data_IF_399186373233
#
_entry.id   IF_399186373233
#
_cell.length_a   1.000
_cell.length_b   1.000
_cell.length_c   1.000
_cell.angle_alpha   90.00
_cell.angle_beta   90.00
_cell.angle_gamma   90.00
#
_symmetry.space_group_name_H-M   'P 1'
#
loop_
_entity.id
_entity.type
_entity.pdbx_description
1 polymer ?
#
# COMPACT_ATOMS: atom_id res chain seq x y z
N UNK A 1 62.96 7.93 42.22
CA UNK A 1 62.06 7.47 43.42
C UNK A 1 60.79 7.77 42.65
N UNK A 2 60.69 8.78 42.08
CA UNK A 2 59.34 9.03 41.09
C UNK A 2 59.33 8.32 39.83
N UNK A 3 59.95 7.84 39.33
CA UNK A 3 59.63 7.67 37.79
C UNK A 3 58.96 5.73 37.80
N UNK A 4 59.67 5.41 39.17
CA UNK A 4 59.07 3.81 39.74
C UNK A 4 57.82 4.28 40.40
N UNK A 5 57.43 5.17 40.91
CA UNK A 5 55.89 5.32 41.08
C UNK A 5 54.93 5.05 40.26
N UNK A 6 55.57 6.35 39.11
CA UNK A 6 54.90 6.42 37.55
C UNK A 6 53.85 5.30 37.00
N UNK A 7 55.14 4.01 36.99
CA UNK A 7 55.08 3.26 36.66
C UNK A 7 54.08 2.01 37.25
N UNK A 8 54.51 1.88 38.35
CA UNK A 8 53.50 1.53 39.39
C UNK A 8 52.01 2.01 39.33
N UNK A 9 51.36 3.21 39.24
CA UNK A 9 50.51 3.66 39.34
C UNK A 9 49.54 3.58 38.09
N UNK A 10 50.38 3.47 36.85
CA UNK A 10 49.58 2.74 35.37
C UNK A 10 49.56 1.73 35.12
N UNK A 11 50.02 0.72 35.49
CA UNK A 11 49.85 -0.26 35.99
C UNK A 11 48.88 -1.09 37.04
N UNK A 12 48.35 -0.33 37.89
CA UNK A 12 47.38 -0.36 38.71
C UNK A 12 45.87 0.52 38.16
N UNK A 13 46.08 1.53 37.52
CA UNK A 13 44.99 2.24 36.99
C UNK A 13 45.13 1.07 35.69
N UNK A 14 45.54 0.44 35.12
CA UNK A 14 45.24 0.14 33.98
C UNK A 14 44.82 -1.37 34.14
N UNK A 15 45.01 -2.51 35.66
CA UNK A 15 44.56 -3.21 36.16
C UNK A 15 43.24 -3.32 36.26
N UNK A 16 42.77 -1.63 36.96
CA UNK A 16 41.65 -2.24 37.67
C UNK A 16 40.70 -1.52 36.24
N UNK A 17 41.08 -0.56 35.14
CA UNK A 17 40.47 -0.33 34.64
C UNK A 17 39.96 -1.78 33.46
N UNK A 18 40.80 -2.57 33.16
CA UNK A 18 40.98 -3.72 32.83
C UNK A 18 39.92 -4.70 33.71
N UNK A 19 39.87 -4.46 34.74
CA UNK A 19 38.94 -5.46 35.84
C UNK A 19 37.56 -4.90 35.53
N UNK A 20 37.40 -3.55 35.33
CA UNK A 20 35.64 -2.89 35.29
C UNK A 20 35.68 -2.92 33.85
N UNK A 21 36.41 -2.90 32.77
CA UNK A 21 35.69 -2.91 31.44
C UNK A 21 35.76 -4.85 31.24
N UNK A 22 35.91 -5.30 32.00
CA UNK A 22 35.83 -6.99 31.90
C UNK A 22 34.47 -7.51 32.54
N UNK A 23 34.35 -6.55 33.76
CA UNK A 23 32.30 -6.87 34.08
C UNK A 23 31.50 -6.18 33.77
N UNK A 24 32.09 -4.75 33.05
CA UNK A 24 30.41 -3.94 32.25
C UNK A 24 30.58 -5.11 31.08
N UNK A 25 31.93 -5.46 30.12
CA UNK A 25 31.52 -5.74 29.28
C UNK A 25 30.99 -7.85 29.26
N UNK A 26 31.10 -8.26 30.33
CA UNK A 26 30.32 -10.10 30.93
C UNK A 26 29.42 -9.27 31.17
N UNK A 27 28.65 -8.28 32.11
CA UNK A 27 27.55 -8.20 32.49
C UNK A 27 26.68 -7.92 30.95
N UNK A 28 26.99 -7.77 30.09
CA UNK A 28 26.37 -7.42 28.61
C UNK A 28 26.10 -8.45 27.85
N UNK A 29 26.60 -10.19 28.36
CA UNK A 29 26.56 -11.33 27.51
C UNK A 29 25.36 -11.39 26.83
N UNK A 30 25.19 -11.37 25.74
CA UNK A 30 24.09 -11.54 24.57
C UNK A 30 23.09 -12.86 24.72
N UNK A 31 23.54 -13.44 25.75
CA UNK A 31 22.75 -15.15 24.99
C UNK A 31 21.40 -14.75 25.48
N UNK A 32 20.11 -14.13 25.68
CA UNK A 32 19.23 -13.59 25.97
C UNK A 32 18.70 -12.50 24.88
N UNK A 33 19.41 -12.21 24.90
CA UNK A 33 18.99 -11.00 23.58
C UNK A 33 19.10 -11.69 21.86
N UNK A 34 20.14 -12.87 21.97
CA UNK A 34 20.20 -13.36 20.48
C UNK A 34 18.72 -14.06 20.62
N UNK A 35 18.63 -14.82 21.69
CA UNK A 35 17.62 -16.13 21.72
C UNK A 35 16.07 -14.90 21.39
N UNK A 36 16.11 -13.88 22.19
CA UNK A 36 14.80 -12.78 21.91
C UNK A 36 14.81 -12.21 20.37
N UNK A 37 16.15 -11.92 19.30
CA UNK A 37 15.98 -11.65 18.50
C UNK A 37 15.46 -12.51 17.41
N UNK A 38 16.05 -13.75 17.95
CA UNK A 38 15.42 -15.45 16.93
C UNK A 38 13.94 -15.51 17.06
N UNK A 39 13.37 -15.54 18.55
CA UNK A 39 11.90 -15.51 18.14
C UNK A 39 11.51 -14.18 17.42
N UNK A 40 11.71 -12.68 17.71
CA UNK A 40 11.59 -11.60 16.91
C UNK A 40 11.34 -12.17 15.32
N UNK A 41 12.32 -12.86 15.01
CA UNK A 41 12.50 -12.91 13.59
C UNK A 41 11.11 -14.30 13.44
N UNK A 42 11.24 -15.11 13.88
CA UNK A 42 10.34 -16.44 13.91
C UNK A 42 8.65 -15.78 13.75
N UNK A 43 8.58 -15.16 14.81
CA UNK A 43 7.03 -14.12 14.76
C UNK A 43 6.98 -13.37 14.07
N UNK A 44 8.09 -12.85 13.40
CA UNK A 44 7.63 -11.63 12.13
C UNK A 44 7.33 -12.62 10.62
N UNK A 45 8.08 -13.52 10.45
CA UNK A 45 7.91 -14.88 9.77
C UNK A 45 6.86 -15.69 9.82
N UNK A 46 6.31 -15.84 11.01
CA UNK A 46 4.84 -16.69 10.95
C UNK A 46 3.67 -15.59 10.29
N UNK A 47 3.73 -14.36 10.96
CA UNK A 47 2.61 -13.27 10.75
C UNK A 47 3.18 -13.18 8.95
N UNK A 48 3.98 -12.82 8.41
CA UNK A 48 4.22 -13.08 7.32
C UNK A 48 3.46 -14.25 6.41
N UNK A 49 3.88 -15.15 6.70
CA UNK A 49 2.94 -16.52 6.15
C UNK A 49 1.69 -16.45 6.37
N UNK A 50 0.89 -16.10 7.83
CA UNK A 50 -0.54 -16.06 7.74
C UNK A 50 -1.07 -14.96 6.87
N UNK A 51 -0.70 -14.14 6.77
CA UNK A 51 -0.85 -13.01 5.97
C UNK A 51 -0.74 -13.18 4.61
N UNK A 52 0.01 -14.09 3.95
CA UNK A 52 0.04 -14.83 2.68
C UNK A 52 -1.27 -15.79 2.74
N UNK A 53 -0.93 -16.80 3.35
CA UNK A 53 -2.27 -17.53 3.86
C UNK A 53 -3.84 -16.82 3.49
N UNK A 54 -3.73 -15.87 4.39
CA UNK A 54 -4.86 -14.97 4.75
C UNK A 54 -5.68 -14.40 2.97
N UNK A 55 -4.56 -13.85 2.59
CA UNK A 55 -4.65 -13.14 0.90
C UNK A 55 -4.82 -14.35 -0.49
N UNK A 56 -4.04 -15.41 -0.28
CA UNK A 56 -4.93 -16.67 -1.26
C UNK A 56 -5.92 -17.27 -0.41
N UNK A 57 -6.58 -17.44 0.80
CA UNK A 57 -8.56 -17.67 0.79
C UNK A 57 -8.90 -16.47 0.07
N UNK A 58 -8.50 -15.19 0.74
CA UNK A 58 -8.97 -14.25 0.06
C UNK A 58 -9.44 -14.02 -1.29
N UNK A 59 -8.57 -14.27 -2.19
CA UNK A 59 -8.60 -14.64 -3.74
C UNK A 59 -9.36 -15.96 -4.37
N UNK A 60 -9.36 -16.92 -3.61
CA UNK A 60 -9.98 -18.38 -3.69
C UNK A 60 -11.84 -17.86 -3.79
N UNK A 61 -12.21 -16.97 -2.55
CA UNK A 61 -13.39 -16.56 -1.91
C UNK A 61 -13.51 -16.06 -2.68
N UNK A 62 -13.02 -14.88 -3.54
CA UNK A 62 -13.37 -13.33 -4.73
C UNK A 62 -13.63 -14.69 -5.89
N UNK A 63 -12.77 -15.64 -6.37
CA UNK A 63 -13.00 -16.15 -7.57
C UNK A 63 -14.18 -17.10 -7.98
N UNK A 64 -14.95 -17.70 -6.71
CA UNK A 64 -15.92 -18.42 -6.41
C UNK A 64 -16.85 -17.23 -6.54
N UNK A 65 -17.19 -16.15 -5.80
CA UNK A 65 -17.98 -15.42 -5.99
C UNK A 65 -17.76 -14.69 -7.46
N UNK A 66 -17.06 -13.95 -7.75
CA UNK A 66 -16.82 -13.88 -9.39
C UNK A 66 -17.73 -14.41 -10.44
N UNK A 67 -17.47 -15.99 -10.30
CA UNK A 67 -17.92 -16.81 -11.37
C UNK A 67 -19.06 -17.14 -10.77
N UNK A 68 -19.76 -17.26 -9.49
CA UNK A 68 -21.24 -17.36 -9.34
C UNK A 68 -22.07 -15.73 -9.97
N UNK A 69 -21.14 -14.70 -10.06
CA UNK A 69 -22.03 -13.35 -10.35
C UNK A 69 -21.70 -13.44 -12.28
N UNK A 70 -20.86 -14.33 -12.82
CA UNK A 70 -20.66 -14.74 -14.38
C UNK A 70 -22.14 -15.93 -14.28
N UNK A 71 -21.80 -16.63 -14.00
CA UNK A 71 -23.50 -17.55 -13.82
C UNK A 71 -24.62 -16.76 -13.97
N UNK A 72 -24.80 -15.92 -12.95
CA UNK A 72 -25.69 -15.06 -12.73
C UNK A 72 -26.44 -14.09 -13.60
N UNK A 73 -25.48 -14.13 -14.57
CA UNK A 73 -25.33 -12.99 -15.61
C UNK A 73 -25.73 -13.37 -16.79
N UNK A 74 -25.00 -14.51 -17.51
CA UNK A 74 -25.59 -15.38 -18.50
C UNK A 74 -26.86 -15.74 -18.26
N UNK A 75 -27.14 -16.36 -16.96
CA UNK A 75 -28.88 -16.37 -16.53
C UNK A 75 -30.01 -15.26 -17.15
N UNK A 76 -29.45 -14.22 -16.65
CA UNK A 76 -30.34 -13.00 -17.17
C UNK A 76 -30.25 -12.54 -18.54
N UNK A 77 -29.19 -12.88 -19.25
CA UNK A 77 -29.29 -12.81 -20.74
C UNK A 77 -30.14 -13.87 -20.96
N UNK A 78 -29.81 -14.94 -20.79
CA UNK A 78 -30.79 -16.20 -21.37
C UNK A 78 -32.07 -15.61 -20.96
N UNK A 79 -32.53 -15.21 -19.75
CA UNK A 79 -33.84 -14.96 -19.69
C UNK A 79 -34.63 -13.34 -21.02
N UNK A 80 -33.47 -12.81 -20.94
CA UNK A 80 -34.19 -11.63 -21.76
C UNK A 80 -34.05 -11.94 -23.46
N UNK A 81 -32.90 -13.34 -23.74
CA UNK A 81 -32.90 -13.57 -24.63
C UNK A 81 -34.66 -14.32 -25.29
N UNK A 82 -34.97 -14.84 -24.03
CA UNK A 82 -36.02 -16.09 -23.85
C UNK A 82 -37.62 -14.76 -23.88
N UNK A 83 -37.54 -13.95 -23.53
CA UNK A 83 -38.55 -12.77 -23.26
C UNK A 83 -38.69 -11.99 -24.53
N UNK A 84 -37.58 -11.40 -24.97
CA UNK A 84 -37.15 -10.97 -26.45
C UNK A 84 -38.24 -12.12 -27.23
N UNK A 85 -38.07 -13.25 -27.56
CA UNK A 85 -38.53 -14.11 -28.68
C UNK A 85 -40.05 -13.85 -28.07
N UNK A 86 -40.48 -14.21 -26.73
CA UNK A 86 -42.15 -14.32 -26.86
C UNK A 86 -42.58 -12.89 -27.05
N UNK A 87 -41.85 -12.09 -26.43
CA UNK A 87 -42.80 -10.28 -26.63
C UNK A 87 -42.54 -9.90 -27.92
N UNK A 88 -41.61 -10.56 -29.18
CA UNK A 88 -41.52 -9.94 -30.16
C UNK A 88 -41.25 -11.05 -31.22
N UNK A 89 -42.56 -11.52 -31.47
CA UNK A 89 -42.70 -12.90 -32.53
C UNK A 89 -42.35 -12.00 -33.83
N UNK A 90 -41.28 -12.64 -34.59
CA UNK A 90 -40.65 -12.10 -36.11
C UNK A 90 -39.41 -11.66 -36.09
N UNK A 91 -39.38 -10.71 -34.60
CA UNK A 91 -37.49 -10.60 -34.72
C UNK A 91 -36.43 -11.33 -34.22
N UNK A 92 -35.44 -12.16 -34.98
CA UNK A 92 -34.79 -13.27 -34.51
C UNK A 92 -33.70 -12.40 -33.08
N UNK A 93 -33.66 -13.05 -31.78
CA UNK A 93 -33.11 -13.40 -30.75
C UNK A 93 -31.92 -12.21 -30.94
N UNK A 94 -31.07 -12.87 -31.74
CA UNK A 94 -29.77 -13.30 -32.21
C UNK A 94 -29.69 -11.47 -32.42
N UNK A 95 -30.84 -10.93 -33.48
CA UNK A 95 -30.63 -9.75 -33.57
C UNK A 95 -30.52 -8.30 -32.85
N UNK A 96 -31.64 -8.57 -31.77
CA UNK A 96 -31.82 -8.02 -30.49
C UNK A 96 -30.72 -8.23 -29.21
N UNK A 97 -30.22 -8.68 -29.26
CA UNK A 97 -28.72 -9.41 -28.56
C UNK A 97 -27.64 -9.07 -29.22
N UNK A 98 -27.20 -9.01 -30.41
CA UNK A 98 -26.25 -8.93 -30.62
C UNK A 98 -25.03 -8.30 -30.44
N UNK A 99 -25.36 -6.85 -30.06
CA UNK A 99 -24.85 -6.11 -29.67
C UNK A 99 -23.72 -5.77 -28.55
N UNK A 100 -24.62 -6.97 -27.49
CA UNK A 100 -23.88 -7.52 -25.82
C UNK A 100 -23.38 -8.57 -26.39
N UNK A 101 -23.05 -9.40 -27.47
CA UNK A 101 -22.49 -10.58 -27.59
C UNK A 101 -21.15 -10.27 -26.11
N UNK A 102 -21.35 -11.37 -25.21
CA UNK A 102 -20.41 -11.52 -23.78
C UNK A 102 -19.29 -11.17 -24.44
N UNK A 103 -17.91 -10.93 -24.32
CA UNK A 103 -16.75 -10.99 -24.28
C UNK A 103 -16.53 -12.08 -23.69
N UNK A 104 -15.77 -12.98 -24.48
CA UNK A 104 -15.77 -14.86 -24.47
C UNK A 104 -14.59 -15.21 -23.09
N UNK A 105 -15.73 -14.59 -21.88
CA UNK A 105 -15.26 -15.22 -20.10
C UNK A 105 -15.23 -16.56 -19.96
N UNK A 106 -15.09 -17.39 -20.91
CA UNK A 106 -14.94 -18.72 -20.79
C UNK A 106 -13.24 -19.07 -21.35
N UNK A 107 -12.53 -18.09 -21.82
CA UNK A 107 -11.37 -18.47 -22.55
C UNK A 107 -10.45 -17.89 -21.48
N UNK A 108 -9.81 -19.37 -20.71
CA UNK A 108 -9.09 -18.84 -19.98
C UNK A 108 -8.86 -17.89 -19.08
N UNK A 109 -8.89 -17.46 -17.77
CA UNK A 109 -8.30 -15.88 -17.10
C UNK A 109 -6.86 -16.53 -17.40
N UNK A 110 -5.83 -15.80 -17.54
CA UNK A 110 -4.33 -16.10 -17.73
C UNK A 110 -4.01 -16.40 -16.13
N UNK A 111 -4.09 -17.21 -15.62
CA UNK A 111 -3.49 -17.28 -14.15
C UNK A 111 -1.69 -16.39 -14.83
N UNK A 112 -1.30 -15.89 -13.81
CA UNK A 112 -0.26 -14.54 -13.58
C UNK A 112 1.23 -15.85 -14.55
N UNK A 113 1.02 -16.95 -14.24
CA UNK A 113 2.07 -18.23 -14.54
C UNK A 113 2.03 -18.67 -15.92
N UNK A 114 0.89 -18.11 -16.81
CA UNK A 114 0.80 -18.92 -17.88
C UNK A 114 1.21 -17.65 -18.82
N UNK A 115 1.57 -16.09 -18.87
CA UNK A 115 1.00 -15.28 -19.69
C UNK A 115 2.65 -14.79 -19.79
N UNK A 116 4.11 -15.48 -19.19
CA UNK A 116 5.13 -15.00 -19.10
C UNK A 116 6.11 -16.18 -19.62
N UNK A 117 5.92 -16.49 -21.34
CA UNK A 117 7.17 -16.72 -22.30
C UNK A 117 7.72 -15.27 -22.47
N UNK A 118 9.15 -15.42 -21.82
CA UNK A 118 9.80 -14.57 -21.31
C UNK A 118 10.64 -13.63 -22.60
N UNK A 119 9.92 -13.84 -23.83
CA UNK A 119 10.39 -13.49 -24.88
C UNK A 119 10.26 -12.48 -25.72
N UNK A 120 9.12 -11.87 -25.14
CA UNK A 120 8.27 -10.71 -25.79
C UNK A 120 8.24 -9.44 -24.93
N UNK A 121 9.57 -8.93 -24.01
CA UNK A 121 9.50 -8.09 -23.07
C UNK A 121 9.01 -6.67 -23.59
N UNK A 122 9.11 -5.93 -24.92
CA UNK A 122 9.67 -5.10 -25.46
C UNK A 122 8.08 -3.89 -25.86
N UNK A 123 6.76 -4.91 -25.51
CA UNK A 123 6.22 -4.17 -25.39
C UNK A 123 4.74 -4.12 -24.39
N UNK A 124 5.44 -4.57 -23.32
CA UNK A 124 4.50 -4.76 -22.05
C UNK A 124 4.39 -3.02 -21.60
N UNK A 125 2.94 -2.25 -20.95
CA UNK A 125 2.97 -0.91 -20.25
C UNK A 125 4.16 -0.85 -19.42
N UNK A 126 4.93 -0.26 -19.27
CA UNK A 126 5.76 0.01 -18.54
C UNK A 126 5.08 -0.21 -16.81
N UNK A 127 5.50 -1.15 -15.51
CA UNK A 127 4.33 -1.22 -14.72
C UNK A 127 5.04 0.35 -13.95
N UNK A 128 4.04 1.21 -13.34
CA UNK A 128 4.28 2.77 -12.63
C UNK A 128 5.79 2.33 -11.94
N UNK A 129 6.70 3.48 -12.28
CA UNK A 129 7.98 3.20 -11.95
C UNK A 129 7.88 3.70 -10.76
N UNK A 130 6.79 3.94 -9.50
CA UNK A 130 6.82 4.24 -8.32
C UNK A 130 7.39 3.42 -7.64
N UNK A 131 7.00 2.09 -7.32
CA UNK A 131 7.48 1.03 -6.70
C UNK A 131 9.35 0.62 -6.93
N UNK A 132 9.91 1.20 -7.94
CA UNK A 132 11.28 1.28 -7.90
C UNK A 132 11.88 1.28 -6.52
N UNK A 133 12.93 0.13 -6.15
CA UNK A 133 13.87 0.48 -5.18
C UNK A 133 15.29 1.77 -5.62
N UNK A 134 14.48 3.12 -4.70
CA UNK A 134 15.28 4.06 -5.02
C UNK A 134 16.77 3.66 -4.84
N UNK A 135 17.93 4.41 -5.09
CA UNK A 135 19.18 4.51 -4.71
C UNK A 135 19.32 4.88 -3.38
N UNK A 136 20.48 4.58 -2.90
CA UNK A 136 20.83 4.90 -1.52
C UNK A 136 20.89 6.38 -1.21
N UNK A 137 21.01 6.96 -1.64
CA UNK A 137 21.41 8.65 -1.55
C UNK A 137 20.14 9.25 -1.87
N UNK A 138 18.84 8.87 -2.39
CA UNK A 138 17.86 9.28 -2.82
C UNK A 138 16.18 9.21 -1.84
N UNK A 139 16.04 9.95 -1.46
CA UNK A 139 14.61 9.88 -0.64
C UNK A 139 13.33 9.61 -1.19
N UNK A 140 12.75 8.50 -0.75
CA UNK A 140 11.49 7.77 -1.25
C UNK A 140 10.61 9.00 -1.61
N UNK A 141 9.42 8.75 -2.36
CA UNK A 141 8.20 9.53 -2.88
C UNK A 141 7.79 9.75 -1.34
N UNK A 142 7.58 8.95 -0.66
CA UNK A 142 7.22 8.93 1.00
C UNK A 142 7.71 9.38 1.95
N UNK A 143 8.96 9.39 1.83
CA UNK A 143 10.22 10.25 2.98
C UNK A 143 9.82 11.40 3.54
N UNK A 144 9.51 11.65 4.78
CA UNK A 144 9.48 12.95 5.00
C UNK A 144 9.91 14.47 4.79
N UNK A 145 10.93 13.74 3.93
CA UNK A 145 11.89 15.25 3.79
C UNK A 145 11.44 14.83 1.94
N UNK A 146 10.46 14.26 1.37
CA UNK A 146 10.39 14.77 0.13
C UNK A 146 9.80 16.32 -0.31
N UNK A 147 10.34 16.70 -1.29
CA UNK A 147 10.00 18.04 -1.60
C UNK A 147 10.62 18.82 -0.46
N UNK A 148 11.37 18.62 0.51
CA UNK A 148 12.28 19.85 1.57
C UNK A 148 13.76 20.23 1.04
N UNK A 149 14.53 18.93 0.28
CA UNK A 149 15.51 19.30 -0.42
C UNK A 149 15.82 20.60 -1.66
N UNK A 150 14.59 20.03 -2.17
CA UNK A 150 14.20 20.73 -3.26
C UNK A 150 13.61 22.66 -3.14
N UNK A 151 13.30 22.57 -1.67
CA UNK A 151 13.13 23.82 -1.41
C UNK A 151 13.86 24.60 -0.96
N UNK A 152 15.08 24.29 0.00
CA UNK A 152 16.09 24.34 0.15
C UNK A 152 16.99 25.32 -0.39
N UNK A 153 17.16 24.12 -1.63
CA UNK A 153 18.02 24.86 -2.61
C UNK A 153 17.15 25.81 -4.23
N UNK A 154 15.93 26.14 -4.07
CA UNK A 154 14.84 27.06 -4.67
C UNK A 154 15.15 28.35 -3.33
N UNK A 155 15.35 28.27 -2.48
CA UNK A 155 14.95 29.76 -1.24
C UNK A 155 16.07 29.93 -1.16
N UNK A 156 17.31 29.34 -1.78
CA UNK A 156 18.61 29.54 -1.95
C UNK A 156 18.83 30.61 -3.22
N UNK A 157 17.96 30.16 -3.94
CA UNK A 157 18.05 31.07 -5.45
C UNK A 157 17.48 32.40 -5.22
N UNK A 158 15.59 31.98 -4.60
CA UNK A 158 15.41 33.05 -4.02
C UNK A 158 15.26 34.01 -3.07
N UNK A 159 16.80 34.57 -2.91
CA UNK A 159 16.61 35.53 -1.90
C UNK A 159 17.75 36.43 -3.37
N UNK A 160 17.36 36.51 -4.44
CA UNK A 160 17.80 37.58 -5.33
C UNK A 160 16.58 38.56 -5.79
N UNK A 161 15.38 38.33 -5.92
CA UNK A 161 14.49 38.92 -6.39
C UNK A 161 13.03 38.93 -5.51
N UNK A 162 12.99 40.27 -5.50
CA UNK A 162 11.61 40.91 -4.66
C UNK A 162 10.49 40.17 -5.27
N UNK A 163 9.18 39.90 -4.53
CA UNK A 163 8.04 39.52 -4.98
C UNK A 163 6.90 40.13 -5.92
N UNK A 164 6.38 39.77 -6.81
CA UNK A 164 5.41 39.97 -7.52
C UNK A 164 4.18 39.32 -6.90
N UNK A 165 3.07 39.91 -6.68
CA UNK A 165 1.89 39.37 -5.69
C UNK A 165 1.15 38.44 -6.78
N UNK A 166 1.08 37.17 -6.00
CA UNK A 166 -0.19 36.35 -6.93
C UNK A 166 -1.36 35.99 -5.55
N UNK A 167 -2.53 36.61 -5.64
CA UNK A 167 -4.17 36.80 -4.98
C UNK A 167 -4.01 35.05 -4.78
N UNK A 168 -4.32 34.65 -3.93
CA UNK A 168 -4.55 32.98 -3.31
C UNK A 168 -6.27 32.96 -2.73
N UNK A 169 -7.39 33.84 -3.55
CA UNK A 169 -8.49 33.64 -3.20
C UNK A 169 -9.04 33.26 -4.58
N UNK A 170 -8.61 32.62 -5.01
CA UNK A 170 -9.53 31.24 -6.11
C UNK A 170 -9.56 29.65 -5.99
N UNK A 171 -10.26 29.27 -4.99
CA UNK A 171 -10.54 28.05 -4.77
C UNK A 171 -11.94 27.64 -3.93
N UNK A 172 -12.79 26.88 -4.66
CA UNK A 172 -14.16 26.92 -3.74
C UNK A 172 -14.07 26.34 -1.96
N UNK A 173 -15.32 26.97 -1.49
CA UNK A 173 -15.95 26.43 -0.35
C UNK A 173 -16.56 25.23 -1.01
N UNK A 174 -16.71 24.21 -0.03
CA UNK A 174 -16.71 23.15 -0.50
C UNK A 174 -16.75 22.34 0.41
N UNK A 175 -17.07 22.82 1.69
CA UNK A 175 -17.43 21.92 3.07
C UNK A 175 -18.60 21.04 2.75
N UNK A 176 -19.23 19.60 3.73
CA UNK A 176 -20.09 19.31 3.56
C UNK A 176 -21.18 19.78 4.80
N UNK A 177 -21.93 20.38 3.92
CA UNK A 177 -23.03 20.57 5.12
C UNK A 177 -23.87 19.61 5.96
N UNK A 178 -23.41 19.46 7.26
CA UNK A 178 -24.27 18.24 8.32
C UNK A 178 -25.74 18.79 8.24
N UNK A 179 -26.44 18.39 7.32
CA UNK A 179 -28.05 18.52 7.87
C UNK A 179 -28.67 17.69 8.45
N UNK A 180 -28.65 18.52 9.84
CA UNK A 180 -29.08 17.80 11.15
C UNK A 180 -30.06 18.63 11.68
N UNK A 181 -31.72 18.77 11.61
CA UNK A 181 -32.74 18.91 12.57
C UNK A 181 -32.67 20.33 12.74
N UNK A 182 -33.62 21.47 12.19
CA UNK A 182 -34.93 22.22 12.93
C UNK A 182 -35.90 22.63 11.37
N UNK A 183 -36.84 22.40 12.05
CA UNK A 183 -38.22 23.06 11.33
C UNK A 183 -39.30 22.85 12.43
N UNK A 184 -39.42 23.70 13.47
CA UNK A 184 -40.56 23.44 14.61
C UNK A 184 -41.87 24.41 14.08
N UNK A 185 -42.89 24.02 14.52
CA UNK A 185 -44.05 24.32 14.49
C UNK A 185 -44.78 24.85 13.33
N UNK A 186 -46.28 24.74 13.50
CA UNK A 186 -47.20 24.65 14.37
C UNK A 186 -48.60 24.09 13.05
N UNK A 187 -49.80 23.28 13.40
CA UNK A 187 -50.78 23.49 13.32
C UNK A 187 -51.90 22.94 13.63
N UNK A 188 -52.33 22.25 14.75
CA UNK A 188 -53.29 21.95 15.44
C UNK A 188 -54.20 20.65 14.46
N UNK A 189 -55.20 19.97 15.66
CA UNK A 189 -56.22 18.56 15.62
C UNK A 189 -57.23 18.99 14.85
N UNK A 190 -58.17 18.63 14.25
CA UNK A 190 -59.93 18.25 15.06
C UNK A 190 -60.42 16.97 14.17
N UNK A 191 -60.99 16.29 14.36
CA UNK A 191 -62.12 15.49 14.21
C UNK A 191 -61.38 13.75 13.40
#
# INVERSE_FOLDING_TARGET
MEQSNIWIITLIALAIGALIGYLLGRAGGSSNREQELVDELDSARSELEQYRTKVGHHFEETAELVNGLSEQYRKVHQHLANSAESLCPGLPASMALQHEAPPKLGQDIPTVTDALDNSEQEELPEPPRDYAPKKSDEAGTLSESYGLSRKEQAEAEEHTKAPAAHDPTAYGDDAPEDDTHKRSSEQKPKN
#
